data_IF_301512997148
#
_entry.id   IF_301512997148
#
_cell.length_a   1.000
_cell.length_b   1.000
_cell.length_c   1.000
_cell.angle_alpha   90.00
_cell.angle_beta   90.00
_cell.angle_gamma   90.00
#
_symmetry.space_group_name_H-M   'P 1'
#
loop_
_entity.id
_entity.type
_entity.pdbx_description
1 polymer ?
#
# COMPACT_ATOMS: atom_id res chain seq x y z
N UNK A 1 13.45 -12.68 24.34
CA UNK A 1 13.90 -11.24 23.57
C UNK A 1 12.43 -10.79 22.95
N UNK A 2 12.33 -9.46 22.63
CA UNK A 2 11.62 -8.79 21.89
C UNK A 2 11.71 -8.87 20.45
N UNK A 3 10.89 -9.73 19.10
CA UNK A 3 10.82 -9.52 18.06
C UNK A 3 11.72 -8.42 17.46
N UNK A 4 12.26 -8.53 16.61
CA UNK A 4 12.89 -7.37 15.64
C UNK A 4 12.34 -7.82 14.21
N UNK A 5 12.24 -6.00 13.98
CA UNK A 5 11.61 -6.36 12.52
C UNK A 5 11.87 -4.86 11.65
N UNK A 6 11.92 -5.10 10.32
CA UNK A 6 12.83 -4.01 9.61
C UNK A 6 11.40 -3.43 8.92
N UNK A 7 11.12 -2.11 8.46
CA UNK A 7 9.95 -1.94 7.78
C UNK A 7 10.14 -1.41 6.81
N UNK A 8 10.89 -1.19 5.36
CA UNK A 8 10.80 -0.49 4.48
C UNK A 8 9.85 0.40 3.60
N UNK A 9 9.93 1.97 3.26
CA UNK A 9 8.77 2.48 3.51
C UNK A 9 7.64 2.61 4.90
N UNK A 10 8.40 2.90 6.07
CA UNK A 10 8.14 2.89 6.90
C UNK A 10 7.16 4.60 7.23
N UNK A 11 7.64 5.53 6.35
CA UNK A 11 7.08 6.65 6.52
C UNK A 11 5.75 6.95 5.25
N UNK A 12 5.30 5.93 4.56
CA UNK A 12 4.24 5.80 3.93
C UNK A 12 3.26 5.83 4.54
N UNK A 13 1.67 5.34 3.82
CA UNK A 13 0.73 4.80 5.00
C UNK A 13 0.86 3.76 5.46
N UNK A 14 0.91 2.69 4.58
CA UNK A 14 1.23 1.47 5.52
C UNK A 14 2.25 1.09 6.66
N UNK A 15 3.16 1.64 5.92
CA UNK A 15 4.71 1.64 6.72
C UNK A 15 4.28 2.07 7.97
N UNK A 16 3.63 3.48 8.36
CA UNK A 16 3.71 3.59 9.67
C UNK A 16 2.38 3.43 10.58
N UNK A 17 0.97 2.87 10.21
CA UNK A 17 0.33 2.53 10.40
C UNK A 17 0.64 0.65 10.86
N UNK A 18 1.32 0.43 10.21
CA UNK A 18 1.71 -1.07 10.11
C UNK A 18 2.88 -1.12 11.95
N UNK A 19 4.31 0.33 11.75
CA UNK A 19 4.81 0.34 12.50
C UNK A 19 4.32 0.56 13.94
N UNK A 20 2.81 1.22 14.16
CA UNK A 20 2.35 1.81 15.11
C UNK A 20 1.71 0.29 16.24
N UNK A 21 1.11 -0.67 14.93
CA UNK A 21 0.53 -1.63 15.22
C UNK A 21 1.56 -3.00 16.06
N UNK A 22 2.91 -3.07 15.28
CA UNK A 22 3.98 -4.03 15.98
C UNK A 22 4.97 -3.63 17.05
N UNK A 23 4.64 -1.86 16.82
CA UNK A 23 5.08 -1.36 18.77
C UNK A 23 4.02 -1.83 19.54
N UNK A 24 2.87 -1.52 19.25
CA UNK A 24 1.35 -2.00 20.14
C UNK A 24 1.57 -3.44 20.67
N UNK A 25 2.58 -4.27 19.77
CA UNK A 25 2.55 -6.06 20.10
C UNK A 25 3.92 -6.26 20.95
N UNK A 26 4.90 -5.02 20.91
CA UNK A 26 5.74 -4.41 21.62
C UNK A 26 6.86 -5.90 20.97
N UNK A 27 7.10 -5.87 19.45
CA UNK A 27 8.44 -5.72 18.70
C UNK A 27 9.43 -4.56 18.99
N UNK A 28 10.42 -4.50 18.82
CA UNK A 28 11.69 -3.85 18.19
C UNK A 28 11.54 -3.29 16.99
N UNK A 29 10.92 -2.22 16.32
CA UNK A 29 10.74 -1.92 15.29
C UNK A 29 11.97 -1.05 14.49
N UNK A 30 12.33 -1.25 13.30
CA UNK A 30 13.51 -0.75 12.58
C UNK A 30 12.86 -0.60 11.45
N UNK A 31 12.98 1.22 11.05
CA UNK A 31 12.68 1.34 9.48
C UNK A 31 13.99 1.99 9.00
N UNK A 32 13.89 1.57 7.14
CA UNK A 32 14.60 1.89 6.37
C UNK A 32 14.01 3.19 5.98
N UNK A 33 15.11 4.61 5.90
CA UNK A 33 14.11 6.05 5.75
C UNK A 33 15.90 6.66 4.63
N UNK A 34 15.24 7.38 3.32
CA UNK A 34 16.51 8.24 2.33
C UNK A 34 16.76 8.64 3.60
N UNK A 35 17.73 9.13 3.17
CA UNK A 35 18.94 10.40 3.77
C UNK A 35 17.94 11.60 4.04
N UNK A 36 17.48 11.89 3.07
CA UNK A 36 16.60 13.48 2.90
C UNK A 36 15.56 13.53 3.97
N UNK A 37 14.52 12.16 4.04
CA UNK A 37 14.10 12.19 5.37
C UNK A 37 14.28 11.74 6.29
N UNK A 38 15.89 11.51 6.31
CA UNK A 38 16.75 11.84 7.96
C UNK A 38 16.96 12.93 8.46
N UNK A 39 17.65 13.86 7.73
CA UNK A 39 17.58 15.11 7.72
C UNK A 39 16.84 16.34 7.69
N UNK A 40 15.35 16.18 7.37
CA UNK A 40 14.08 16.80 7.37
C UNK A 40 13.10 15.76 8.40
N UNK A 41 12.64 16.18 9.54
CA UNK A 41 11.97 15.49 10.47
C UNK A 41 10.66 16.26 9.90
N UNK A 42 10.06 16.99 9.18
CA UNK A 42 8.79 16.68 8.55
C UNK A 42 8.73 16.08 7.41
N UNK A 43 9.41 15.34 6.86
CA UNK A 43 9.38 14.34 5.67
C UNK A 43 9.04 12.96 6.46
N UNK A 44 9.55 13.37 7.73
CA UNK A 44 8.89 11.87 8.77
C UNK A 44 7.41 11.71 8.83
N UNK A 45 6.73 13.19 8.28
CA UNK A 45 5.60 13.16 8.90
C UNK A 45 4.74 11.76 9.28
N UNK A 46 4.04 10.91 8.93
CA UNK A 46 3.45 9.66 9.27
C UNK A 46 3.64 9.37 10.58
N UNK A 47 4.98 8.96 10.78
CA UNK A 47 5.93 8.07 12.01
C UNK A 47 6.37 9.61 13.05
N UNK A 48 6.01 11.19 12.63
CA UNK A 48 6.76 11.90 13.54
C UNK A 48 6.37 11.66 15.09
N UNK A 49 4.89 11.35 15.27
CA UNK A 49 4.27 10.93 16.87
C UNK A 49 4.95 9.71 17.70
N UNK A 50 5.71 8.42 16.72
CA UNK A 50 6.06 7.65 17.39
C UNK A 50 7.58 7.38 17.19
N UNK A 51 8.51 8.74 16.74
CA UNK A 51 10.21 8.87 16.14
C UNK A 51 10.70 7.96 17.15
N UNK A 52 10.31 8.34 18.47
CA UNK A 52 11.64 8.33 19.83
C UNK A 52 11.01 6.48 20.04
N UNK A 53 10.15 5.86 19.57
CA UNK A 53 10.35 4.50 19.43
C UNK A 53 10.63 3.70 18.33
N UNK A 54 11.40 4.60 17.41
CA UNK A 54 11.84 3.69 16.39
C UNK A 54 13.26 3.48 16.14
N UNK A 55 14.05 2.42 15.38
CA UNK A 55 15.51 2.74 15.24
C UNK A 55 14.98 3.06 13.67
N UNK A 56 15.62 4.22 13.47
CA UNK A 56 15.70 4.52 12.06
C UNK A 56 17.14 4.47 11.27
N UNK A 57 17.23 3.55 10.08
CA UNK A 57 18.37 3.64 9.37
C UNK A 57 18.21 4.52 8.36
N UNK A 58 19.87 5.05 8.24
CA UNK A 58 19.53 5.66 6.83
C UNK A 58 19.90 4.39 5.77
N UNK A 59 19.30 5.06 4.33
CA UNK A 59 19.91 4.01 3.26
C UNK A 59 18.77 4.25 2.23
N UNK A 60 19.08 3.51 0.89
CA UNK A 60 18.28 3.11 -0.61
C UNK A 60 18.02 1.89 0.05
N UNK A 61 16.53 1.67 -0.63
CA UNK A 61 16.22 0.28 -0.44
C UNK A 61 17.37 -0.40 -2.44
N UNK A 62 17.66 0.95 -3.35
CA UNK A 62 18.37 0.11 -4.59
C UNK A 62 20.10 0.13 -3.56
N UNK A 63 20.29 0.51 -2.84
CA UNK A 63 21.94 0.35 -2.21
C UNK A 63 21.79 -1.15 -1.45
N UNK A 64 22.19 -2.55 -2.04
CA UNK A 64 22.37 -3.57 -1.70
C UNK A 64 23.58 -3.72 -0.16
N UNK A 65 24.20 -2.64 -0.29
CA UNK A 65 25.51 -2.78 0.63
C UNK A 65 24.97 -1.98 1.93
N UNK A 66 24.07 -1.30 1.62
CA UNK A 66 22.90 -0.29 2.33
C UNK A 66 22.37 -1.58 3.30
N UNK A 67 21.29 -2.11 3.19
CA UNK A 67 20.32 -3.36 3.28
C UNK A 67 21.53 -4.28 3.94
N UNK A 68 22.83 -4.82 3.00
CA UNK A 68 23.23 -5.69 3.67
C UNK A 68 23.68 -5.62 4.78
N UNK A 69 24.29 -4.52 5.39
CA UNK A 69 24.92 -3.68 6.48
C UNK A 69 24.36 -3.73 7.41
N UNK A 70 22.76 -3.13 7.13
CA UNK A 70 21.52 -2.91 7.90
C UNK A 70 20.90 -4.46 8.94
N UNK A 71 21.08 -5.39 7.75
CA UNK A 71 20.39 -6.63 8.48
C UNK A 71 21.36 -7.18 9.26
N UNK A 72 22.53 -7.61 8.72
CA UNK A 72 23.55 -7.87 9.23
C UNK A 72 23.69 -7.44 10.63
N UNK A 73 23.31 -6.11 11.23
CA UNK A 73 23.19 -5.09 12.65
C UNK A 73 22.22 -5.60 13.15
N UNK A 74 20.99 -6.02 12.54
CA UNK A 74 19.45 -5.65 13.34
C UNK A 74 19.61 -7.29 13.74
N UNK A 75 19.68 -8.24 12.69
CA UNK A 75 19.17 -9.41 12.26
C UNK A 75 17.75 -9.84 12.89
N UNK A 76 17.08 -9.12 11.93
CA UNK A 76 14.98 -9.47 12.42
C UNK A 76 15.02 -9.98 12.05
N UNK A 77 13.94 -10.67 12.76
CA UNK A 77 12.89 -11.84 12.57
C UNK A 77 11.41 -11.63 11.26
N UNK A 78 11.66 -10.40 11.22
CA UNK A 78 10.69 -10.30 10.28
C UNK A 78 10.78 -8.80 8.88
N UNK A 79 10.38 -8.81 7.74
CA UNK A 79 11.08 -8.04 7.40
C UNK A 79 9.37 -7.72 6.59
N UNK A 80 9.39 -6.46 6.33
CA UNK A 80 8.25 -5.89 5.84
C UNK A 80 8.54 -4.60 4.76
N UNK A 81 8.43 -5.33 3.17
CA UNK A 81 8.69 -4.73 1.83
C UNK A 81 7.71 -4.26 1.51
N UNK A 82 7.88 -2.83 2.05
CA UNK A 82 6.44 -1.86 1.60
C UNK A 82 6.93 -0.54 0.41
N UNK A 83 8.44 -0.46 0.23
CA UNK A 83 8.88 0.57 -0.17
C UNK A 83 8.67 0.00 -2.20
N UNK A 84 7.61 1.47 -2.36
CA UNK A 84 7.87 0.94 -4.37
C UNK A 84 7.67 2.64 -4.57
N UNK A 85 8.19 2.72 -6.10
CA UNK A 85 6.81 3.45 -6.53
C UNK A 85 5.91 2.93 -7.62
N UNK A 86 4.51 3.61 -6.27
CA UNK A 86 3.68 2.87 -6.39
C UNK A 86 2.17 3.67 -7.29
N UNK A 87 2.39 4.93 -7.68
CA UNK A 87 1.84 5.72 -8.55
C UNK A 87 1.77 5.53 -9.99
N UNK A 88 0.82 4.66 -10.35
CA UNK A 88 1.00 3.51 -11.16
C UNK A 88 0.99 4.53 -12.81
N UNK A 89 0.85 5.83 -12.60
CA UNK A 89 0.95 7.31 -13.81
C UNK A 89 2.46 7.20 -13.76
N UNK A 90 2.86 6.94 -12.91
CA UNK A 90 4.56 7.82 -13.01
C UNK A 90 5.27 6.66 -13.52
N UNK A 91 4.88 5.36 -13.64
CA UNK A 91 5.63 4.56 -14.42
C UNK A 91 5.81 4.28 -15.39
N UNK A 92 4.90 5.08 -16.73
CA UNK A 92 5.28 5.27 -18.06
C UNK A 92 5.95 6.52 -18.02
N UNK A 93 6.20 7.32 -17.22
CA UNK A 93 7.36 8.07 -17.57
C UNK A 93 8.64 7.84 -17.20
N UNK A 94 8.83 7.15 -16.17
CA UNK A 94 9.79 6.84 -15.33
C UNK A 94 10.10 4.75 -14.86
N UNK A 95 10.25 4.18 -16.30
CA UNK A 95 9.95 2.80 -16.48
C UNK A 95 11.19 2.40 -15.40
N UNK A 96 12.05 2.59 -16.11
CA UNK A 96 13.86 2.21 -15.13
C UNK A 96 13.75 2.05 -13.55
N UNK A 97 13.51 3.34 -13.30
CA UNK A 97 13.32 3.76 -11.71
C UNK A 97 12.44 3.18 -11.27
N UNK A 98 11.16 3.00 -12.13
CA UNK A 98 10.60 2.05 -11.29
C UNK A 98 10.79 0.52 -11.00
N UNK A 99 10.85 0.12 -12.65
CA UNK A 99 11.83 -1.26 -12.31
C UNK A 99 12.96 -1.57 -11.10
N UNK A 100 13.61 -0.19 -10.91
CA UNK A 100 14.48 -0.16 -9.90
C UNK A 100 14.33 -0.68 -8.81
N UNK A 101 13.37 0.47 -8.19
CA UNK A 101 12.87 0.49 -6.77
C UNK A 101 11.67 -0.44 -6.49
N UNK A 102 11.06 -1.50 -7.63
CA UNK A 102 9.89 -2.32 -7.06
C UNK A 102 10.42 -3.42 -7.01
N UNK A 103 11.49 -3.90 -8.32
CA UNK A 103 12.19 -5.67 -8.59
C UNK A 103 13.52 -5.28 -7.62
N UNK A 104 14.41 -4.73 -8.25
CA UNK A 104 15.54 -5.11 -7.91
C UNK A 104 15.97 -4.38 -5.94
N UNK A 105 14.86 -3.43 -5.75
CA UNK A 105 14.87 -3.40 -4.46
C UNK A 105 14.46 -5.09 -3.57
N UNK A 106 13.02 -5.41 -4.01
CA UNK A 106 12.54 -7.12 -3.91
C UNK A 106 13.79 -8.26 -3.73
N UNK A 107 15.46 -8.41 -4.78
CA UNK A 107 15.88 -9.25 -5.24
C UNK A 107 17.05 -8.93 -3.66
N UNK A 108 17.33 -7.73 -3.54
CA UNK A 108 18.40 -7.39 -2.68
C UNK A 108 17.95 -7.77 -0.87
N UNK A 109 16.98 -7.55 -0.79
CA UNK A 109 16.21 -8.29 0.16
C UNK A 109 15.94 -9.26 0.57
N UNK A 110 15.66 -10.10 -0.72
CA UNK A 110 15.20 -11.62 -0.48
C UNK A 110 16.61 -12.15 -0.44
N UNK A 111 18.04 -11.68 -1.43
CA UNK A 111 19.35 -12.30 -1.21
C UNK A 111 20.00 -11.71 -0.17
N UNK A 112 19.67 -10.72 0.46
CA UNK A 112 20.53 -10.17 1.87
C UNK A 112 20.18 -11.41 3.13
N UNK A 113 18.44 -11.33 3.07
CA UNK A 113 17.54 -12.13 3.86
C UNK A 113 18.12 -13.97 3.94
N UNK A 114 18.59 -14.25 2.80
CA UNK A 114 19.00 -15.29 2.38
C UNK A 114 20.65 -15.83 2.79
N UNK A 115 21.31 -14.42 2.70
CA UNK A 115 23.05 -14.69 3.17
C UNK A 115 23.12 -14.22 4.70
N UNK A 116 21.70 -13.24 5.28
CA UNK A 116 22.51 -12.94 6.68
C UNK A 116 21.48 -13.70 7.61
N UNK A 117 19.85 -14.10 7.77
CA UNK A 117 19.29 -14.29 8.59
C UNK A 117 18.11 -15.05 7.27
N UNK A 118 18.77 -16.41 6.67
CA UNK A 118 16.93 -17.07 6.02
C UNK A 118 16.35 -17.27 7.11
N UNK A 119 15.60 -17.70 8.51
CA UNK A 119 14.83 -17.97 8.96
C UNK A 119 13.88 -16.25 9.20
N UNK A 120 14.63 -15.45 8.57
CA UNK A 120 13.69 -13.89 8.70
C UNK A 120 12.07 -13.85 7.73
N UNK A 121 10.89 -13.87 8.33
CA UNK A 121 10.07 -14.23 7.36
C UNK A 121 9.84 -12.42 6.80
N UNK A 122 9.35 -12.64 5.05
CA UNK A 122 9.22 -11.63 4.65
C UNK A 122 8.19 -11.92 4.22
N UNK A 123 7.72 -10.43 3.68
CA UNK A 123 6.41 -9.49 3.43
C UNK A 123 6.59 -9.07 2.65
N UNK A 124 5.90 -9.63 0.79
CA UNK A 124 6.16 -8.28 -0.03
C UNK A 124 4.50 -7.46 -0.30
N UNK A 125 4.83 -6.49 -0.89
CA UNK A 125 3.20 -6.17 -0.96
C UNK A 125 3.09 -5.99 -2.50
N UNK A 126 2.15 -7.11 -3.06
CA UNK A 126 1.64 -7.14 -3.98
C UNK A 126 0.81 -5.91 -4.64
N UNK A 127 0.15 -5.83 -5.54
CA UNK A 127 -1.20 -5.11 -5.93
C UNK A 127 -2.00 -5.38 -6.77
N UNK A 128 -3.04 -5.42 -6.40
CA UNK A 128 -4.18 -5.96 -7.74
C UNK A 128 -3.35 -5.60 -8.85
N UNK A 129 -3.17 -4.11 -9.67
CA UNK A 129 -2.40 -4.12 -10.79
C UNK A 129 -1.56 -5.20 -11.18
N UNK A 130 -1.03 -6.57 -10.73
CA UNK A 130 -0.78 -7.54 -11.33
C UNK A 130 -1.74 -8.13 -11.83
N UNK A 131 -2.93 -8.38 -12.03
CA UNK A 131 -3.82 -8.89 -12.54
C UNK A 131 -3.78 -8.00 -13.94
N UNK A 132 -4.10 -6.52 -13.87
CA UNK A 132 -4.00 -6.07 -14.68
C UNK A 132 -5.56 -5.78 -15.86
N UNK A 133 -5.57 -6.53 -17.15
CA UNK A 133 -6.85 -6.79 -17.53
C UNK A 133 -7.13 -8.51 -16.97
N UNK A 134 -7.69 -8.55 -16.42
CA UNK A 134 -7.54 -10.04 -15.74
C UNK A 134 -9.13 -10.75 -16.92
N UNK A 135 -9.07 -12.05 -16.34
CA UNK A 135 -9.44 -13.10 -17.69
C UNK A 135 -11.14 -13.52 -16.83
N UNK A 136 -11.19 -12.83 -14.95
CA UNK A 136 -12.11 -13.11 -14.22
C UNK A 136 -12.55 -11.95 -13.35
N UNK A 137 -13.79 -11.76 -12.62
CA UNK A 137 -14.08 -11.02 -11.35
C UNK A 137 -14.81 -11.76 -10.18
N UNK A 138 -14.58 -12.24 -9.11
CA UNK A 138 -13.67 -11.17 -8.42
C UNK A 138 -12.19 -12.37 -8.36
N UNK A 139 -11.40 -11.45 -8.83
CA UNK A 139 -10.25 -12.13 -8.61
C UNK A 139 -9.66 -12.70 -7.71
N UNK A 140 -9.23 -14.23 -7.71
CA UNK A 140 -8.66 -15.12 -6.68
C UNK A 140 -7.21 -15.30 -6.85
N UNK A 141 -6.38 -15.64 -5.51
CA UNK A 141 -4.90 -16.24 -6.09
C UNK A 141 -4.16 -17.11 -6.81
N UNK A 142 -5.78 -17.96 -7.89
CA UNK A 142 -5.18 -18.41 -8.57
C UNK A 142 -5.70 -18.10 -10.19
N UNK A 143 -6.35 -16.53 -9.89
CA UNK A 143 -6.05 -16.04 -11.20
C UNK A 143 -4.70 -15.72 -12.43
N UNK A 144 -4.85 -15.58 -13.76
CA UNK A 144 -3.59 -15.21 -13.75
C UNK A 144 -3.21 -13.95 -14.07
N UNK A 145 -2.11 -13.54 -13.83
CA UNK A 145 -1.67 -11.89 -13.94
C UNK A 145 -1.66 -11.55 -15.65
N UNK A 146 -1.97 -10.64 -15.78
CA UNK A 146 -2.08 -9.79 -16.66
C UNK A 146 -1.91 -8.43 -16.49
N UNK A 147 -0.48 -7.90 -16.33
CA UNK A 147 -0.16 -6.85 -16.16
C UNK A 147 -0.31 -5.47 -17.07
N UNK A 148 -1.00 -4.48 -17.25
CA UNK A 148 -0.66 -3.03 -18.30
C UNK A 148 -0.12 -1.92 -18.23
N UNK A 149 0.76 -2.08 -17.01
CA UNK A 149 1.57 -1.07 -16.43
C UNK A 149 2.99 -1.92 -16.58
N UNK A 150 4.13 -1.26 -16.32
CA UNK A 150 5.44 -0.99 -15.66
C UNK A 150 5.56 -1.35 -14.46
N UNK A 151 4.89 -0.59 -13.57
CA UNK A 151 4.11 -0.85 -12.14
C UNK A 151 4.00 -2.27 -12.39
N UNK A 152 2.67 -2.88 -12.52
CA UNK A 152 2.12 -3.86 -12.44
C UNK A 152 2.64 -5.74 -12.79
N UNK A 153 3.78 -4.86 -13.93
CA UNK A 153 4.89 -6.06 -14.19
C UNK A 153 6.31 -5.98 -13.18
N UNK A 154 6.62 -4.76 -12.68
CA UNK A 154 7.75 -4.94 -11.78
C UNK A 154 6.89 -5.96 -10.58
N UNK A 155 5.91 -5.62 -9.93
CA UNK A 155 5.30 -5.96 -9.06
C UNK A 155 4.82 -7.62 -9.56
N UNK A 156 4.65 -8.17 -10.56
CA UNK A 156 4.88 -9.80 -10.70
C UNK A 156 6.04 -10.19 -11.27
N UNK A 157 6.92 -9.33 -11.50
CA UNK A 157 8.26 -9.91 -11.44
C UNK A 157 8.91 -10.34 -10.43
N UNK A 158 8.32 -9.11 -8.98
CA UNK A 158 9.32 -9.61 -7.46
C UNK A 158 7.79 -10.77 -6.71
N UNK A 159 7.02 -11.08 -7.22
CA UNK A 159 6.15 -11.91 -6.99
C UNK A 159 6.62 -13.12 -7.28
N UNK A 160 6.84 -13.42 -8.01
CA UNK A 160 7.62 -14.96 -9.14
C UNK A 160 8.86 -15.23 -8.54
N UNK A 161 9.96 -13.97 -8.19
CA UNK A 161 11.28 -14.14 -8.02
C UNK A 161 10.96 -14.45 -6.06
N UNK A 162 10.12 -14.01 -5.50
CA UNK A 162 9.75 -14.15 -4.68
C UNK A 162 9.35 -16.15 -4.35
N UNK A 163 8.96 -16.70 -5.31
CA UNK A 163 8.06 -17.71 -5.04
C UNK A 163 9.43 -18.67 -5.21
N UNK A 164 10.06 -18.29 -5.87
CA UNK A 164 11.33 -19.40 -6.66
C UNK A 164 12.06 -19.12 -5.08
N UNK A 165 12.42 -17.88 -4.44
CA UNK A 165 13.08 -17.91 -3.33
C UNK A 165 12.48 -19.18 -1.94
N UNK A 166 11.01 -19.01 -2.01
CA UNK A 166 10.24 -19.84 -1.26
C UNK A 166 10.44 -21.29 -1.97
N UNK A 167 10.43 -21.76 -2.90
CA UNK A 167 9.97 -23.00 -3.50
C UNK A 167 11.56 -23.68 -3.49
N UNK A 168 12.50 -22.87 -3.71
CA UNK A 168 13.84 -23.35 -3.66
C UNK A 168 14.98 -23.10 -2.90
N UNK A 169 15.37 -22.22 -1.73
CA UNK A 169 15.81 -22.13 -0.73
C UNK A 169 14.79 -22.61 0.57
N UNK A 170 13.65 -22.41 0.65
CA UNK A 170 13.27 -22.60 1.65
C UNK A 170 12.54 -21.57 2.83
N UNK A 171 12.91 -20.82 2.20
CA UNK A 171 12.53 -18.88 2.64
C UNK A 171 10.94 -18.88 3.14
N UNK A 172 10.87 -18.16 4.01
CA UNK A 172 9.47 -18.05 4.82
C UNK A 172 8.99 -16.62 4.38
N UNK A 173 8.40 -16.64 3.02
CA UNK A 173 7.92 -15.63 2.16
C UNK A 173 6.74 -15.18 1.46
N UNK A 174 5.77 -14.57 1.68
CA UNK A 174 4.68 -14.09 1.43
C UNK A 174 4.45 -13.03 0.57
N UNK A 175 3.13 -12.78 -0.30
CA UNK A 175 3.05 -11.65 -1.60
C UNK A 175 1.50 -11.77 -0.92
N UNK A 176 1.67 -10.17 -0.14
CA UNK A 176 0.09 -9.53 0.01
C UNK A 176 -0.51 -8.84 -1.40
N UNK A 177 -1.31 -9.52 -2.07
CA UNK A 177 -2.00 -8.70 -3.62
C UNK A 177 -3.01 -7.98 -2.77
N UNK A 178 -2.39 -6.59 -2.83
CA UNK A 178 -3.33 -5.51 -2.25
C UNK A 178 -4.47 -4.97 -2.94
N UNK A 179 -5.52 -4.69 -3.02
CA UNK A 179 -6.16 -3.67 -3.33
C UNK A 179 -6.25 -2.10 -2.89
N UNK A 180 -7.33 -1.38 -3.63
CA UNK A 180 -6.64 -0.26 -3.12
C UNK A 180 -7.43 -0.32 -1.56
N UNK A 181 -6.33 0.57 -0.56
CA UNK A 181 -6.94 0.62 0.84
C UNK A 181 -6.48 2.26 1.26
N UNK A 182 -7.32 2.68 2.04
CA UNK A 182 -7.60 4.04 1.73
C UNK A 182 -7.34 4.80 3.27
N UNK A 183 -7.12 5.97 4.02
CA UNK A 183 -7.12 6.66 5.70
C UNK A 183 -6.53 7.80 5.06
N UNK A 184 -6.71 8.51 6.17
CA UNK A 184 -5.87 9.90 6.20
C UNK A 184 -5.09 9.78 6.15
N UNK A 185 -3.55 9.06 5.75
CA UNK A 185 -2.54 9.08 5.27
C UNK A 185 -2.35 8.90 3.80
N UNK A 186 -3.45 8.53 2.85
CA UNK A 186 -3.42 8.27 1.98
C UNK A 186 -2.59 9.48 1.12
N UNK A 187 -1.78 9.39 0.24
CA UNK A 187 -1.16 9.95 -0.37
C UNK A 187 -1.81 11.27 -1.32
N UNK A 188 -1.78 12.39 -1.35
CA UNK A 188 -2.37 13.37 -2.30
C UNK A 188 -2.86 13.04 -3.73
N UNK A 189 -1.88 11.95 -4.68
CA UNK A 189 -1.89 12.37 -5.89
C UNK A 189 -3.17 11.02 -6.21
N UNK A 190 -3.53 9.96 -4.86
CA UNK A 190 -4.82 9.61 -5.21
C UNK A 190 -5.74 9.62 -5.50
N UNK A 191 -6.94 9.64 -6.13
CA UNK A 191 -8.46 9.83 -6.73
C UNK A 191 -8.79 10.28 -5.42
N UNK A 192 -9.03 9.28 -4.28
CA UNK A 192 -9.82 9.29 -2.98
C UNK A 192 -9.27 10.75 -1.98
N UNK A 193 -7.84 10.55 -2.24
CA UNK A 193 -7.66 11.40 -0.92
C UNK A 193 -7.57 13.03 -1.82
N UNK A 194 -7.71 13.11 -3.35
CA UNK A 194 -7.70 14.66 -3.71
C UNK A 194 -9.07 14.77 -3.86
N UNK A 195 -10.05 13.41 -3.59
CA UNK A 195 -11.74 14.17 -3.69
C UNK A 195 -11.77 14.90 -2.17
N UNK A 196 -11.41 13.92 -0.83
CA UNK A 196 -11.46 14.40 -0.18
C UNK A 196 -11.22 16.20 0.68
N UNK A 197 -9.30 16.07 0.04
CA UNK A 197 -9.07 17.18 -0.31
C UNK A 197 -9.72 18.89 -0.64
N UNK A 198 -10.27 18.30 -1.89
CA UNK A 198 -11.15 19.09 -2.75
C UNK A 198 -12.44 19.55 -2.30
N UNK A 199 -12.54 18.53 -1.69
CA UNK A 199 -14.54 18.99 -1.17
C UNK A 199 -14.38 19.55 0.21
N UNK A 200 -13.37 19.29 0.65
CA UNK A 200 -13.10 20.09 2.25
C UNK A 200 -12.69 21.46 1.73
N UNK A 201 -11.70 21.78 0.73
CA UNK A 201 -11.34 23.20 0.38
C UNK A 201 -12.20 24.42 -0.29
N UNK A 202 -13.18 23.01 -0.81
CA UNK A 202 -15.00 23.90 -1.46
C UNK A 202 -15.59 24.74 -0.48
N UNK A 203 -15.71 23.55 0.22
CA UNK A 203 -16.66 23.92 1.73
C UNK A 203 -16.28 25.13 2.24
N UNK A 204 -14.99 25.15 2.50
CA UNK A 204 -14.13 26.68 3.35
C UNK A 204 -14.22 27.85 1.96
N UNK A 205 -14.71 27.58 0.87
CA UNK A 205 -14.34 28.74 0.18
C UNK A 205 -12.99 28.69 -0.80
N UNK A 206 -12.07 27.87 -0.43
CA UNK A 206 -11.04 27.69 -0.74
C UNK A 206 -10.03 27.24 -2.01
N UNK A 207 -11.78 26.48 -2.69
CA UNK A 207 -11.09 25.86 -4.41
C UNK A 207 -12.98 26.14 -4.54
N UNK A 208 -12.51 26.27 -6.17
CA UNK A 208 -14.18 26.49 -6.57
C UNK A 208 -14.99 25.16 -7.80
N UNK A 209 -13.82 24.71 -7.97
CA UNK A 209 -14.22 23.23 -8.99
C UNK A 209 -12.85 22.14 -8.41
N UNK A 210 -13.39 21.29 -8.94
CA UNK A 210 -12.57 19.34 -9.09
C UNK A 210 -12.63 18.85 -10.35
N UNK A 211 -12.17 18.92 -11.12
CA UNK A 211 -11.41 18.03 -12.21
C UNK A 211 -11.04 16.28 -11.54
N UNK A 212 -11.70 15.56 -12.63
CA UNK A 212 -11.58 13.98 -12.26
C UNK A 212 -11.97 13.51 -13.61
N UNK A 213 -11.46 12.67 -13.89
CA UNK A 213 -11.66 11.67 -15.16
C UNK A 213 -12.93 10.75 -14.41
N UNK A 214 -12.82 9.52 -15.21
CA UNK A 214 -13.92 8.66 -15.26
C UNK A 214 -14.58 8.61 -14.18
N UNK A 215 -15.96 9.10 -13.64
CA UNK A 215 -16.49 8.77 -12.14
C UNK A 215 -17.38 7.66 -12.16
N UNK A 216 -17.42 7.06 -13.25
CA UNK A 216 -17.91 5.37 -13.61
C UNK A 216 -16.92 4.22 -13.43
N UNK A 217 -15.50 4.68 -13.06
CA UNK A 217 -14.60 3.49 -12.81
C UNK A 217 -14.90 3.04 -11.35
N UNK A 218 -15.08 1.48 -11.30
CA UNK A 218 -15.16 0.76 -9.87
C UNK A 218 -13.81 0.40 -9.35
N UNK A 219 -13.82 0.58 -8.43
CA UNK A 219 -12.67 -0.14 -7.46
C UNK A 219 -13.38 -0.57 -6.17
N UNK A 220 -12.50 -1.42 -5.45
CA UNK A 220 -12.52 -2.16 -4.15
C UNK A 220 -11.65 -1.24 -3.27
N UNK A 221 -12.24 -0.34 -2.61
CA UNK A 221 -11.03 0.16 -1.62
C UNK A 221 -12.04 -0.31 -0.04
N UNK A 222 -10.51 -0.51 0.97
CA UNK A 222 -10.37 -1.38 1.87
C UNK A 222 -10.07 -0.09 3.10
N UNK A 223 -9.74 -0.44 4.16
CA UNK A 223 -9.18 0.33 5.19
C UNK A 223 -7.81 0.10 5.39
N UNK A 224 -6.99 1.21 5.68
CA UNK A 224 -5.71 0.74 5.06
C UNK A 224 -4.79 0.21 6.83
N UNK A 225 -5.61 0.50 8.21
CA UNK A 225 -5.00 -0.38 9.70
C UNK A 225 -5.73 -1.48 9.11
N UNK A 226 -6.34 -2.29 8.47
CA UNK A 226 -7.28 -3.42 9.01
C UNK A 226 -5.82 -4.05 7.58
N UNK A 227 -5.50 -3.72 6.67
CA UNK A 227 -4.53 -4.12 5.56
C UNK A 227 -3.31 -4.53 6.60
N UNK A 228 -2.56 -3.57 7.66
CA UNK A 228 -1.82 -3.76 8.63
C UNK A 228 -1.67 -5.45 9.04
N UNK A 229 -2.82 -5.47 9.22
CA UNK A 229 -3.31 -6.22 10.72
C UNK A 229 -2.87 -7.45 9.44
N UNK A 230 -3.79 -7.23 8.31
CA UNK A 230 -3.32 -8.52 7.41
C UNK A 230 -2.06 -9.21 7.01
N UNK A 231 -1.22 -8.25 6.75
CA UNK A 231 0.06 -7.89 6.44
C UNK A 231 0.86 -8.98 7.56
N UNK A 232 0.94 -8.19 8.83
CA UNK A 232 1.22 -9.05 10.03
C UNK A 232 0.73 -10.36 10.08
N UNK A 233 -0.77 -10.62 10.14
CA UNK A 233 -1.09 -12.38 10.17
C UNK A 233 -0.51 -12.87 9.11
N UNK A 234 -0.41 -12.57 7.99
CA UNK A 234 0.23 -13.34 6.95
C UNK A 234 1.78 -14.16 7.46
N UNK A 235 2.74 -13.45 8.27
CA UNK A 235 3.62 -13.67 8.84
C UNK A 235 3.63 -14.36 10.24
N UNK A 236 2.44 -14.97 10.48
CA UNK A 236 2.07 -15.65 11.41
C UNK A 236 1.73 -17.06 11.75
N UNK A 237 1.19 -17.03 9.89
CA UNK A 237 0.83 -18.99 9.60
C UNK A 237 2.07 -19.41 9.52
N UNK A 238 1.35 -20.77 9.73
CA UNK A 238 2.27 -21.85 9.90
C UNK A 238 3.24 -21.83 8.66
N UNK A 239 2.60 -22.13 7.45
CA UNK A 239 3.30 -21.96 5.96
C UNK A 239 3.00 -21.17 5.14
N UNK A 240 4.31 -20.44 4.46
CA UNK A 240 4.00 -19.20 3.74
C UNK A 240 3.28 -19.36 2.58
N UNK A 241 2.53 -18.50 1.81
CA UNK A 241 1.61 -18.46 1.47
C UNK A 241 1.13 -17.19 0.31
N UNK A 242 0.48 -16.96 -0.68
CA UNK A 242 0.11 -15.65 -1.03
C UNK A 242 -1.07 -15.54 -0.58
N UNK A 243 -1.55 -14.19 -0.61
CA UNK A 243 -3.23 -13.97 -0.46
C UNK A 243 -3.72 -12.16 -0.60
N UNK A 244 -4.61 -12.83 -1.29
CA UNK A 244 -5.39 -11.15 -2.02
C UNK A 244 -6.21 -10.48 -0.32
N UNK A 245 -5.81 -9.27 -0.78
CA UNK A 245 -6.40 -8.71 0.66
C UNK A 245 -7.20 -7.39 0.06
N UNK A 246 -8.54 -7.73 0.19
CA UNK A 246 -9.78 -6.90 -0.42
C UNK A 246 -10.90 -6.68 0.50
N UNK A 247 -11.43 -5.37 -0.17
CA UNK A 247 -12.72 -5.29 0.82
C UNK A 247 -13.51 -6.88 0.20
N UNK A 248 -13.90 -7.00 -0.81
CA UNK A 248 -14.46 -7.90 -1.56
C UNK A 248 -15.87 -6.63 -1.64
N UNK A 249 -15.98 -5.74 -1.53
CA UNK A 249 -16.45 -4.74 -2.24
C UNK A 249 -16.52 -3.79 -3.81
N UNK A 250 -17.18 -3.72 -4.65
CA UNK A 250 -16.80 -2.67 -5.54
C UNK A 250 -17.62 -1.46 -5.40
N UNK A 251 -17.11 0.02 -5.64
CA UNK A 251 -17.59 1.32 -5.32
C UNK A 251 -16.95 1.92 -6.72
N UNK A 252 -17.92 3.06 -6.58
CA UNK A 252 -17.67 3.27 -8.31
C UNK A 252 -17.38 5.19 -7.60
N UNK A 253 -16.50 6.06 -8.44
CA UNK A 253 -16.17 6.77 -8.20
C UNK A 253 -17.23 8.26 -7.83
N UNK A 254 -18.18 8.20 -8.65
CA UNK A 254 -19.29 9.02 -8.38
C UNK A 254 -20.06 8.35 -7.04
N UNK A 255 -20.38 6.88 -6.49
CA UNK A 255 -20.59 6.90 -4.97
C UNK A 255 -19.51 7.56 -3.83
N UNK A 256 -18.18 7.63 -4.34
CA UNK A 256 -17.17 8.40 -3.23
C UNK A 256 -17.37 9.94 -3.37
N UNK A 257 -18.40 10.04 -4.71
CA UNK A 257 -18.29 11.83 -4.51
C UNK A 257 -19.72 11.85 -3.83
N UNK A 258 -20.84 11.18 -4.13
CA UNK A 258 -21.99 11.44 -3.23
C UNK A 258 -22.24 11.34 -2.03
N UNK A 259 -20.99 10.40 -1.29
CA UNK A 259 -20.94 10.29 0.38
C UNK A 259 -19.99 11.12 0.58
N UNK A 260 -18.94 11.60 0.02
CA UNK A 260 -18.23 13.06 0.69
C UNK A 260 -18.63 14.10 0.75
N UNK A 261 -19.38 14.43 -0.75
CA UNK A 261 -20.04 15.80 -0.81
C UNK A 261 -21.41 16.31 -0.18
N UNK A 262 -21.98 14.85 -0.18
CA UNK A 262 -23.32 14.78 1.48
C UNK A 262 -22.89 15.09 2.72
N UNK A 263 -22.16 14.68 3.54
CA UNK A 263 -21.07 15.06 4.23
C UNK A 263 -21.02 16.25 4.59
N UNK A 264 -20.58 16.77 4.00
CA UNK A 264 -20.31 18.44 3.84
C UNK A 264 -21.79 19.26 3.44
N UNK A 265 -22.94 18.27 3.17
CA UNK A 265 -23.99 19.58 2.82
C UNK A 265 -23.72 19.98 1.67
N UNK A 266 -23.38 19.48 0.71
CA UNK A 266 -22.88 19.69 -0.82
C UNK A 266 -23.40 18.97 -2.07
N UNK A 267 -24.04 19.55 -3.12
CA UNK A 267 -24.19 18.57 -4.11
C UNK A 267 -22.70 18.63 -5.04
N UNK A 268 -22.23 17.27 -5.14
CA UNK A 268 -20.84 17.31 -6.00
C UNK A 268 -21.05 17.80 -7.69
N UNK A 269 -22.43 17.62 -7.60
CA UNK A 269 -22.74 18.30 -9.17
C UNK A 269 -22.32 19.92 -9.61
N UNK A 270 -22.36 20.57 -8.71
CA UNK A 270 -22.47 21.90 -8.77
C UNK A 270 -20.79 22.19 -8.58
N UNK A 271 -19.52 21.27 -8.49
CA UNK A 271 -18.20 21.39 -8.32
C UNK A 271 -17.99 20.21 -9.04
N UNK A 272 -17.84 19.48 -9.14
CA UNK A 272 -17.15 18.13 -10.32
C UNK A 272 -17.36 18.30 -11.69
N UNK A 273 -16.11 19.00 -12.23
CA UNK A 273 -16.12 18.83 -13.93
C UNK A 273 -15.54 17.50 -14.53
N UNK A 274 -15.55 16.66 -15.04
CA UNK A 274 -15.00 15.61 -15.73
C UNK A 274 -14.34 15.90 -16.88
N UNK A 275 -12.73 15.81 -16.93
CA UNK A 275 -12.04 15.95 -17.58
C UNK A 275 -11.46 15.12 -18.74
N UNK A 276 -12.04 14.42 -20.17
CA UNK A 276 -11.48 13.58 -20.72
C UNK A 276 -9.87 13.39 -20.47
N UNK A 277 -9.15 14.31 -20.55
CA UNK A 277 -7.46 14.07 -20.11
C UNK A 277 -7.23 12.97 -19.30
N UNK A 278 -7.80 12.89 -18.15
CA UNK A 278 -7.92 12.53 -16.89
C UNK A 278 -8.36 11.40 -17.25
N UNK A 279 -9.07 10.71 -18.28
CA UNK A 279 -9.58 9.32 -18.71
C UNK A 279 -8.39 8.37 -18.13
N UNK A 280 -8.25 7.10 -17.66
CA UNK A 280 -7.28 5.87 -17.87
C UNK A 280 -7.66 4.73 -19.44
N UNK A 281 -7.36 4.28 -19.69
CA UNK A 281 -8.04 3.12 -20.61
C UNK A 281 -8.78 2.17 -20.09
N UNK A 282 -10.05 1.94 -20.55
CA UNK A 282 -10.97 1.33 -19.84
C UNK A 282 -10.83 0.09 -19.44
N UNK A 283 -10.97 -0.35 -17.99
CA UNK A 283 -10.91 -1.43 -17.90
C UNK A 283 -12.11 -2.26 -17.87
N UNK A 284 -11.85 -3.06 -18.59
CA UNK A 284 -13.13 -4.25 -19.59
C UNK A 284 -13.67 -4.80 -18.42
N UNK A 285 -12.74 -5.43 -17.41
CA UNK A 285 -13.14 -6.30 -16.41
C UNK A 285 -13.02 -5.87 -14.89
N UNK A 286 -13.68 -5.53 -13.96
CA UNK A 286 -12.87 -5.09 -13.05
C UNK A 286 -12.27 -5.55 -11.98
N UNK A 287 -11.53 -4.75 -11.33
CA UNK A 287 -9.88 -5.30 -10.15
C UNK A 287 -11.06 -5.50 -9.04
N UNK A 288 -11.30 -6.49 -8.55
CA UNK A 288 -12.27 -6.82 -7.43
C UNK A 288 -11.66 -8.19 -6.93
N UNK A 289 -11.13 -7.92 -5.43
CA UNK A 289 -10.48 -9.33 -4.66
C UNK A 289 -11.69 -10.12 -3.92
N UNK A 290 -11.26 -11.44 -4.21
CA UNK A 290 -12.10 -12.29 -3.39
C UNK A 290 -11.01 -12.35 -2.35
N UNK A 291 -11.66 -12.01 -0.95
CA UNK A 291 -10.79 -12.17 0.59
C UNK A 291 -11.09 -13.84 1.36
N UNK A 292 -12.00 -14.48 0.56
CA UNK A 292 -11.97 -15.71 0.91
C UNK A 292 -10.84 -16.33 2.01
N UNK A 293 -9.76 -16.68 0.88
CA UNK A 293 -8.71 -17.41 1.59
C UNK A 293 -8.33 -16.62 2.31
N UNK A 294 -7.73 -15.39 2.52
CA UNK A 294 -7.13 -14.72 3.76
C UNK A 294 -8.20 -14.95 5.42
N UNK A 295 -9.45 -14.72 5.29
CA UNK A 295 -10.53 -14.65 5.69
C UNK A 295 -10.68 -16.13 6.57
N UNK A 296 -10.66 -17.39 6.05
CA UNK A 296 -10.35 -18.65 6.31
C UNK A 296 -9.37 -18.97 6.96
N UNK A 297 -8.30 -18.53 6.41
CA UNK A 297 -6.72 -19.11 7.08
C UNK A 297 -6.55 -18.06 8.33
N UNK A 298 -6.18 -16.89 8.36
CA UNK A 298 -6.07 -15.95 9.05
C UNK A 298 -7.49 -15.42 10.19
N UNK A 299 -8.51 -15.08 9.83
CA UNK A 299 -9.60 -14.67 10.51
C UNK A 299 -9.84 -13.23 10.09
N UNK A 300 -9.49 -12.83 8.74
CA UNK A 300 -9.07 -11.54 8.73
C UNK A 300 -10.02 -10.81 7.74
N UNK A 301 -10.68 -9.80 8.35
CA UNK A 301 -11.98 -8.94 7.72
C UNK A 301 -11.74 -7.31 7.80
N UNK A 302 -11.91 -7.19 6.42
CA UNK A 302 -12.29 -5.41 6.55
C UNK A 302 -12.99 -4.92 7.53
N UNK A 303 -12.63 -3.78 8.74
CA UNK A 303 -13.71 -3.67 9.42
C UNK A 303 -14.41 -2.79 9.23
N UNK A 304 -14.39 -1.81 7.80
CA UNK A 304 -14.87 -0.49 7.75
C UNK A 304 -15.67 -0.80 6.30
N UNK A 305 -17.29 0.07 6.50
CA UNK A 305 -17.64 0.62 5.49
C UNK A 305 -16.63 0.88 4.66
N UNK A 306 -17.11 1.43 3.24
CA UNK A 306 -16.79 2.89 2.45
C UNK A 306 -16.86 4.35 3.07
N UNK A 307 -18.36 4.41 3.57
CA UNK A 307 -18.22 5.73 4.12
C UNK A 307 -17.73 5.86 5.28
N UNK A 308 -17.68 4.80 6.35
CA UNK A 308 -16.76 4.85 7.35
C UNK A 308 -15.18 5.11 7.55
N UNK A 309 -15.12 4.85 6.20
CA UNK A 309 -13.13 4.91 5.44
C UNK A 309 -13.13 6.68 4.78
N UNK A 310 -14.38 7.04 4.53
CA UNK A 310 -14.97 8.67 3.75
C UNK A 310 -14.85 9.28 5.25
N UNK A 311 -15.83 9.10 6.29
CA UNK A 311 -15.82 9.97 7.33
C UNK A 311 -14.30 10.19 7.76
N UNK A 312 -13.67 9.21 8.64
CA UNK A 312 -12.85 9.65 8.79
C UNK A 312 -11.81 9.98 8.49
N UNK A 313 -11.55 10.06 6.95
CA UNK A 313 -10.63 11.01 6.23
C UNK A 313 -11.09 12.08 6.23
N UNK A 314 -12.32 12.70 5.93
CA UNK A 314 -13.31 13.85 5.98
C UNK A 314 -12.60 14.54 7.52
N UNK A 315 -12.87 14.03 8.59
CA UNK A 315 -13.08 14.74 9.73
C UNK A 315 -11.53 15.03 10.36
N UNK A 316 -10.30 13.98 9.89
CA UNK A 316 -8.97 14.59 9.62
C UNK A 316 -8.54 15.21 8.84
N UNK A 317 -9.43 15.43 7.57
CA UNK A 317 -8.99 16.97 7.00
C UNK A 317 -9.52 18.37 7.12
N UNK A 318 -11.04 18.12 7.88
CA UNK A 318 -11.71 19.27 7.75
C UNK A 318 -10.66 19.83 9.22
N UNK A 319 -10.12 19.21 10.28
CA UNK A 319 -9.07 19.80 11.16
C UNK A 319 -8.09 20.79 10.34
N UNK A 320 -7.63 20.34 9.46
CA UNK A 320 -6.28 21.20 8.88
C UNK A 320 -6.74 22.35 8.10
N UNK A 321 -7.91 22.57 8.24
CA UNK A 321 -8.74 23.85 7.31
C UNK A 321 -9.50 24.47 8.33
N UNK A 322 -9.08 24.01 9.26
CA UNK A 322 -9.83 25.11 10.27
C UNK A 322 -9.55 26.34 10.54
#
# INVERSE_FOLDING_TARGET
MKKKVIITGITGQDGSYLAEFLLSKGYEVHGLVRRESFEDIEKLGNIKHIRDKLTLHEGSVNDHLTIYRIFSKVMPDECYHLSASSFVNYSFNDEFQTMSNNFNSTHYLLSTIREVKKDCKFYFAGSSEMFGEPSESPQTENTPFNPKSIYGISKVSSHYLLKNYREREGMFACTGIMYNHESPRRGGQFVTKKIITSAVKIKRGLQKKLFLGNLDAYRDWGYAPDYVKAMWGMLQVEKANDFIISSGHLHSVREFLDITFSYLELDYKDYVDVDPNLFRASEKVPLYGNPKKIKNIIGWENSKTLEGIIIKMLDTELIKYK
#
